data_IF_434026104779
#
_entry.id   IF_434026104779
#
_cell.length_a   1.000
_cell.length_b   1.000
_cell.length_c   1.000
_cell.angle_alpha   90.00
_cell.angle_beta   90.00
_cell.angle_gamma   90.00
#
_symmetry.space_group_name_H-M   'P 1'
#
loop_
_entity.id
_entity.type
_entity.pdbx_description
1 polymer ?
#
# COMPACT_ATOMS: atom_id res chain seq x y z
N UNK A 1 10.94 -1.53 -24.80
CA UNK A 1 11.29 -2.13 -23.71
C UNK A 1 11.11 -3.32 -23.27
N UNK A 2 11.25 -4.70 -22.99
CA UNK A 2 10.82 -5.94 -22.52
C UNK A 2 10.63 -5.69 -21.26
N UNK A 3 9.17 -6.06 -20.73
CA UNK A 3 8.36 -6.29 -19.65
C UNK A 3 9.44 -7.37 -18.87
N UNK A 4 9.88 -6.82 -17.70
CA UNK A 4 10.64 -7.82 -16.61
C UNK A 4 9.64 -8.68 -15.83
N UNK A 5 9.58 -10.12 -16.96
CA UNK A 5 8.61 -10.96 -16.50
C UNK A 5 8.89 -11.94 -14.71
N UNK A 6 8.39 -12.25 -13.87
CA UNK A 6 8.84 -12.67 -12.78
C UNK A 6 9.33 -13.79 -13.17
N UNK A 7 10.34 -14.04 -12.00
CA UNK A 7 10.86 -15.72 -12.04
C UNK A 7 10.40 -16.84 -11.64
N UNK A 8 9.85 -16.81 -10.70
CA UNK A 8 8.38 -17.52 -10.44
C UNK A 8 7.57 -16.67 -10.22
N UNK A 9 6.05 -17.39 -10.29
CA UNK A 9 4.73 -17.08 -9.44
C UNK A 9 4.23 -18.44 -8.92
N UNK A 10 2.80 -18.12 -8.03
CA UNK A 10 2.16 -19.02 -7.54
C UNK A 10 1.20 -18.52 -7.28
N UNK A 11 0.34 -19.58 -6.08
CA UNK A 11 -0.76 -19.14 -5.47
C UNK A 11 -0.84 -19.69 -3.88
N UNK A 12 -1.01 -18.58 -3.41
CA UNK A 12 -0.95 -18.92 -1.76
C UNK A 12 -2.41 -19.03 -1.61
N UNK A 13 -3.04 -19.82 -0.86
CA UNK A 13 -4.09 -19.98 0.01
C UNK A 13 -3.97 -19.45 1.68
N UNK A 14 -5.10 -18.91 2.16
CA UNK A 14 -5.57 -18.54 3.46
C UNK A 14 -7.07 -18.58 3.26
N UNK A 15 -7.76 -19.38 4.22
CA UNK A 15 -9.39 -19.70 4.56
C UNK A 15 -10.11 -19.50 3.01
N UNK A 16 -10.01 -20.67 2.15
CA UNK A 16 -10.25 -20.90 0.63
C UNK A 16 -9.82 -19.85 -0.22
N UNK A 17 -9.41 -19.10 0.30
CA UNK A 17 -8.59 -17.55 -0.80
C UNK A 17 -7.90 -17.75 -1.49
N UNK A 18 -7.37 -17.58 -2.69
CA UNK A 18 -6.35 -17.83 -3.50
C UNK A 18 -5.41 -16.69 -4.07
N UNK A 19 -4.48 -16.38 -3.24
CA UNK A 19 -3.27 -15.14 -3.67
C UNK A 19 -2.29 -15.55 -4.65
N UNK A 20 -2.70 -14.67 -5.70
CA UNK A 20 -1.72 -15.10 -6.10
C UNK A 20 -0.30 -13.87 -6.49
N UNK A 21 0.49 -14.59 -6.57
CA UNK A 21 2.43 -13.95 -6.16
C UNK A 21 3.10 -13.76 -7.42
N UNK A 22 3.92 -13.11 -7.57
CA UNK A 22 4.96 -13.33 -8.08
C UNK A 22 6.85 -12.93 -7.20
N UNK A 23 7.57 -14.12 -7.82
CA UNK A 23 8.98 -13.91 -6.95
C UNK A 23 9.47 -13.28 -8.08
N UNK A 24 10.40 -11.98 -8.02
CA UNK A 24 11.16 -11.83 -8.99
C UNK A 24 12.94 -11.09 -8.35
N UNK A 25 13.94 -11.82 -8.85
CA UNK A 25 15.43 -11.53 -8.22
C UNK A 25 15.64 -12.37 -7.25
N UNK A 26 17.25 -12.36 -6.96
CA UNK A 26 17.46 -13.92 -6.38
C UNK A 26 18.37 -13.33 -4.98
N UNK A 27 18.95 -12.40 -5.14
CA UNK A 27 20.33 -11.86 -3.91
C UNK A 27 19.17 -10.84 -2.56
N UNK A 28 19.99 -10.69 -2.09
CA UNK A 28 19.71 -10.09 -0.44
C UNK A 28 18.94 -10.40 0.13
N UNK A 29 18.47 -9.88 0.93
CA UNK A 29 16.96 -10.02 1.96
C UNK A 29 15.85 -9.30 1.11
N UNK A 30 15.11 -10.39 1.57
CA UNK A 30 13.22 -10.20 0.54
C UNK A 30 12.30 -8.95 1.18
N UNK A 31 12.11 -8.46 0.04
CA UNK A 31 11.26 -7.37 -0.08
C UNK A 31 9.97 -7.68 -0.06
N UNK A 32 8.96 -7.98 0.70
CA UNK A 32 7.51 -8.03 0.31
C UNK A 32 6.81 -6.79 0.13
N UNK A 33 6.28 -6.48 -0.75
CA UNK A 33 5.77 -5.83 -1.43
C UNK A 33 4.39 -6.06 -1.20
N UNK A 34 3.26 -5.62 -0.15
CA UNK A 34 2.16 -5.82 0.16
C UNK A 34 0.99 -5.23 -1.04
N UNK A 35 -0.15 -5.54 -1.26
CA UNK A 35 -1.06 -4.87 -2.07
C UNK A 35 -1.26 -3.82 -1.40
N UNK A 36 -2.08 -2.86 -1.61
CA UNK A 36 -3.06 -1.75 -1.27
C UNK A 36 -4.50 -1.99 -1.62
N UNK A 37 -5.50 -0.76 -1.64
CA UNK A 37 -6.77 -0.96 -1.89
C UNK A 37 -7.25 -1.73 -3.05
N UNK A 38 -8.46 -3.03 -3.12
CA UNK A 38 -9.03 -3.68 -3.94
C UNK A 38 -8.51 -2.94 -5.49
N UNK A 39 -9.10 -1.55 -5.53
CA UNK A 39 -9.08 -1.06 -6.96
C UNK A 39 -7.98 -1.17 -7.46
N UNK A 40 -6.73 -1.58 -6.79
CA UNK A 40 -5.57 -1.42 -7.40
C UNK A 40 -4.63 -2.71 -7.16
N UNK A 41 -4.01 -3.80 -8.24
CA UNK A 41 -3.30 -4.90 -7.99
C UNK A 41 -1.57 -4.46 -8.43
N UNK A 42 -0.87 -5.53 -8.09
CA UNK A 42 0.29 -5.18 -7.46
C UNK A 42 1.15 -4.72 -8.46
N UNK A 43 0.82 -4.37 -9.84
CA UNK A 43 1.33 -3.62 -11.18
C UNK A 43 1.66 -2.13 -11.08
N UNK A 44 0.76 -1.85 -10.05
CA UNK A 44 1.22 -0.36 -9.08
C UNK A 44 2.71 -0.34 -8.92
N UNK A 45 3.53 -1.57 -8.56
CA UNK A 45 4.57 -1.42 -7.79
C UNK A 45 5.53 -1.54 -8.52
N UNK A 46 5.17 -1.17 -10.42
CA UNK A 46 6.10 -1.85 -11.66
C UNK A 46 7.38 -0.72 -12.17
N UNK A 47 7.43 0.53 -10.90
CA UNK A 47 8.75 1.32 -11.17
C UNK A 47 9.75 1.17 -10.13
N UNK A 48 9.11 -0.09 -9.18
CA UNK A 48 10.09 -0.39 -8.08
C UNK A 48 10.82 -1.69 -8.85
N UNK A 49 10.05 -2.79 -8.68
CA UNK A 49 10.09 -4.22 -9.10
C UNK A 49 11.62 -4.30 -10.17
N UNK A 50 11.74 -3.68 -11.20
CA UNK A 50 12.64 -4.00 -12.03
C UNK A 50 14.03 -3.22 -11.30
N UNK A 51 13.84 -2.25 -10.48
CA UNK A 51 15.16 -1.53 -10.02
C UNK A 51 15.52 -2.47 -8.80
N UNK A 52 14.39 -2.47 -7.61
CA UNK A 52 15.02 -3.23 -6.22
C UNK A 52 15.29 -4.60 -7.21
N UNK A 53 14.85 -5.53 -7.68
CA UNK A 53 15.45 -6.68 -8.02
C UNK A 53 16.41 -7.07 -8.57
N UNK A 54 17.35 -6.10 -8.98
CA UNK A 54 18.51 -6.20 -9.03
C UNK A 54 19.47 -5.82 -7.88
N UNK A 55 19.03 -5.87 -6.44
CA UNK A 55 19.61 -5.53 -5.27
C UNK A 55 18.58 -6.85 -4.16
N UNK A 56 17.81 -7.20 -4.45
CA UNK A 56 16.80 -7.79 -3.40
C UNK A 56 15.95 -8.85 -4.18
N UNK A 57 15.88 -9.89 -3.50
CA UNK A 57 14.92 -10.88 -3.48
C UNK A 57 13.36 -10.08 -3.47
N UNK A 58 12.41 -9.90 -4.09
CA UNK A 58 11.19 -9.32 -4.08
C UNK A 58 10.29 -10.20 -4.11
N UNK A 59 9.09 -10.29 -3.00
CA UNK A 59 8.04 -11.06 -3.41
C UNK A 59 6.83 -10.01 -3.69
N UNK A 60 5.92 -10.03 -4.42
CA UNK A 60 5.33 -9.19 -4.77
C UNK A 60 3.53 -10.29 -4.67
N UNK A 61 2.42 -9.50 -4.58
CA UNK A 61 1.23 -10.57 -4.53
C UNK A 61 0.22 -9.34 -5.24
N UNK A 62 -0.92 -9.89 -5.57
CA UNK A 62 -2.18 -9.42 -5.57
C UNK A 62 -3.33 -9.74 -4.13
N UNK A 63 -3.48 -8.32 -4.16
CA UNK A 63 -4.71 -8.58 -2.87
C UNK A 63 -6.13 -9.17 -2.90
N UNK A 64 -6.79 -9.56 -2.49
CA UNK A 64 -8.15 -10.64 -2.22
C UNK A 64 -9.00 -9.23 -3.05
N UNK A 65 -9.63 -9.60 -4.25
CA UNK A 65 -10.32 -8.69 -4.83
C UNK A 65 -10.07 -8.18 -6.37
N UNK A 66 -8.47 -8.24 -6.25
CA UNK A 66 -8.17 -7.94 -7.81
C UNK A 66 -6.95 -8.74 -8.40
N UNK A 67 -6.73 -8.08 -9.68
CA UNK A 67 -5.38 -8.61 -10.37
C UNK A 67 -5.80 -10.55 -10.41
N UNK A 68 -4.87 -11.33 -10.09
CA UNK A 68 -5.05 -13.05 -10.17
C UNK A 68 -5.67 -13.39 -9.43
N UNK A 69 -5.93 -13.17 -7.99
CA UNK A 69 -6.34 -13.29 -6.87
C UNK A 69 -7.90 -13.49 -6.67
N UNK A 70 -8.63 -13.97 -5.85
CA UNK A 70 -9.73 -14.67 -5.79
C UNK A 70 -10.27 -13.54 -5.42
N UNK A 71 -12.05 -13.12 -5.72
CA UNK A 71 -12.20 -12.04 -5.36
C UNK A 71 -13.63 -12.14 -4.72
N UNK A 72 -13.84 -12.38 -3.11
CA UNK A 72 -14.98 -12.76 -2.65
C UNK A 72 -15.59 -11.77 -2.04
N UNK A 73 -17.04 -11.88 -1.85
CA UNK A 73 -17.81 -11.16 -1.85
C UNK A 73 -18.82 -11.26 -0.69
N UNK A 74 -17.71 -11.72 0.10
CA UNK A 74 -17.92 -11.87 2.13
C UNK A 74 -16.73 -10.54 2.39
N UNK A 75 -17.89 -10.05 3.16
CA UNK A 75 -16.89 -8.61 3.73
C UNK A 75 -16.05 -9.16 4.98
N UNK A 76 -16.09 -10.13 5.34
CA UNK A 76 -14.80 -10.90 6.34
C UNK A 76 -13.13 -11.32 6.07
N UNK A 77 -13.43 -11.62 4.70
CA UNK A 77 -12.32 -11.98 3.19
C UNK A 77 -11.51 -10.48 3.40
N UNK A 78 -12.11 -9.81 3.52
CA UNK A 78 -11.15 -8.38 3.70
C UNK A 78 -10.94 -7.48 5.00
N UNK A 79 -11.24 -8.12 6.28
CA UNK A 79 -10.92 -7.87 7.41
C UNK A 79 -9.40 -7.83 7.56
N UNK A 80 -8.74 -6.59 8.44
CA UNK A 80 -7.55 -6.78 8.53
C UNK A 80 -6.68 -7.87 8.97
N UNK A 81 -7.34 -8.20 9.72
CA UNK A 81 -6.47 -10.06 10.55
C UNK A 81 -6.07 -10.84 9.32
N UNK A 82 -7.33 -10.66 8.42
CA UNK A 82 -7.12 -11.74 7.00
C UNK A 82 -6.29 -11.33 6.20
N UNK A 83 -6.03 -9.72 5.76
CA UNK A 83 -4.99 -9.33 5.16
C UNK A 83 -3.34 -9.56 5.61
N UNK A 84 -3.02 -9.62 6.78
CA UNK A 84 -2.06 -9.94 7.49
C UNK A 84 -1.64 -11.27 7.34
N UNK A 85 -2.84 -12.10 7.59
CA UNK A 85 -2.62 -13.83 7.12
C UNK A 85 -2.43 -13.96 5.52
N UNK A 86 -3.09 -13.63 4.75
CA UNK A 86 -2.36 -13.24 3.58
C UNK A 86 -1.23 -13.15 3.23
N UNK A 87 -0.85 -12.28 3.78
CA UNK A 87 0.97 -11.65 3.73
C UNK A 87 1.48 -12.87 4.11
N UNK A 88 1.03 -13.35 5.25
CA UNK A 88 2.13 -14.64 5.94
C UNK A 88 1.95 -15.26 5.03
N UNK A 89 0.81 -16.11 4.25
CA UNK A 89 0.95 -17.57 3.80
C UNK A 89 1.41 -17.16 2.19
N UNK A 90 1.70 -15.87 2.10
CA UNK A 90 2.80 -15.51 0.58
C UNK A 90 3.88 -16.08 1.38
N UNK A 91 4.27 -15.07 2.41
CA UNK A 91 5.53 -15.43 3.31
C UNK A 91 5.70 -16.90 3.27
N UNK A 92 5.36 -17.92 3.59
CA UNK A 92 5.14 -19.15 3.27
C UNK A 92 5.16 -19.83 2.28
N UNK A 93 4.13 -19.34 1.49
CA UNK A 93 4.51 -20.59 -0.03
C UNK A 93 5.67 -20.16 -0.72
N UNK A 94 6.43 -18.82 -0.26
CA UNK A 94 7.64 -18.75 -1.44
C UNK A 94 9.06 -18.69 -0.47
N UNK A 95 8.84 -19.70 0.65
CA UNK A 95 9.36 -20.41 1.55
C UNK A 95 10.42 -18.91 1.83
N UNK A 96 9.47 -17.92 2.46
CA UNK A 96 10.22 -16.77 2.79
C UNK A 96 10.23 -16.70 4.70
N UNK A 97 11.30 -17.06 5.40
CA UNK A 97 11.75 -16.50 6.52
C UNK A 97 11.33 -15.22 7.29
N UNK A 98 11.72 -14.75 6.80
CA UNK A 98 11.74 -13.01 7.08
C UNK A 98 12.22 -11.25 5.50
N UNK A 99 11.25 -10.86 6.00
CA UNK A 99 11.24 -10.23 5.15
C UNK A 99 11.50 -8.52 5.55
N UNK A 100 11.97 -7.55 4.57
CA UNK A 100 11.33 -6.20 4.97
C UNK A 100 9.71 -5.78 4.25
N UNK A 101 8.98 -5.34 5.11
CA UNK A 101 7.72 -5.47 4.36
C UNK A 101 7.13 -3.86 4.19
N UNK A 102 6.61 -3.37 2.79
CA UNK A 102 6.59 -2.31 2.21
C UNK A 102 4.62 -2.59 1.64
N UNK A 103 4.28 -0.82 2.41
CA UNK A 103 2.96 -1.49 2.11
C UNK A 103 2.81 0.43 1.82
N UNK A 104 2.15 0.64 0.84
CA UNK A 104 1.08 1.83 0.52
C UNK A 104 -0.57 2.12 0.69
N UNK A 105 -0.36 3.15 1.75
CA UNK A 105 -1.47 3.19 1.61
C UNK A 105 -2.36 2.22 3.04
N UNK A 106 -3.41 1.89 2.40
CA UNK A 106 -3.80 0.35 3.37
C UNK A 106 -2.94 -1.01 3.65
N UNK A 107 -2.12 -0.91 2.48
CA UNK A 107 -1.05 -2.01 2.92
C UNK A 107 0.41 -1.60 3.77
N UNK A 108 0.17 -0.18 4.05
CA UNK A 108 0.92 0.41 5.04
C UNK A 108 0.34 -0.02 6.36
N UNK A 109 -1.07 -0.19 6.54
CA UNK A 109 -1.30 -0.59 7.97
C UNK A 109 -1.48 -1.93 7.95
N UNK A 110 -1.33 -2.88 7.09
CA UNK A 110 -1.05 -4.23 6.94
C UNK A 110 0.31 -4.77 7.46
N UNK A 111 1.28 -3.27 6.97
CA UNK A 111 2.51 -3.77 7.07
C UNK A 111 2.85 -3.52 8.68
N UNK A 112 2.40 -2.49 8.90
CA UNK A 112 2.29 -2.06 10.61
C UNK A 112 1.82 -2.98 11.76
N UNK A 113 0.73 -3.80 11.19
CA UNK A 113 0.47 -5.34 12.09
C UNK A 113 0.79 -5.98 11.88
N UNK A 114 1.47 -6.30 10.74
CA UNK A 114 2.31 -7.49 10.76
C UNK A 114 3.70 -7.29 11.30
N UNK A 115 4.33 -5.97 11.56
CA UNK A 115 5.42 -5.58 11.98
C UNK A 115 5.55 -5.88 13.79
N UNK A 116 4.48 -5.47 13.79
CA UNK A 116 3.72 -5.49 15.47
C UNK A 116 3.22 -6.91 16.10
N UNK A 117 2.79 -7.95 15.14
CA UNK A 117 2.35 -9.17 15.76
C UNK A 117 2.77 -10.29 15.70
N UNK A 118 3.23 -10.16 14.20
CA UNK A 118 4.63 -10.94 13.52
C UNK A 118 6.49 -10.88 13.62
N UNK A 119 6.65 -9.83 14.38
CA UNK A 119 8.03 -9.36 14.62
C UNK A 119 8.94 -10.09 13.92
N UNK A 120 8.53 -11.97 14.62
CA UNK A 120 10.00 -12.63 14.39
C UNK A 120 10.18 -12.69 12.91
N UNK A 121 8.93 -12.52 12.00
CA UNK A 121 8.80 -12.74 10.39
C UNK A 121 9.04 -11.13 10.08
N UNK A 122 9.45 -10.50 10.20
CA UNK A 122 9.99 -8.62 10.10
C UNK A 122 11.03 -8.27 10.11
N UNK A 123 11.65 -7.78 9.50
CA UNK A 123 13.23 -7.71 9.16
C UNK A 123 13.06 -5.94 9.17
N UNK A 124 12.05 -5.21 8.90
CA UNK A 124 11.71 -3.79 8.65
C UNK A 124 10.96 -3.42 7.95
N UNK A 125 9.63 -2.68 8.56
CA UNK A 125 9.10 -1.44 8.05
C UNK A 125 8.79 -0.58 7.37
N UNK A 126 8.55 -0.40 5.43
CA UNK A 126 8.59 1.09 5.03
C UNK A 126 6.80 0.99 4.60
N UNK A 127 6.63 2.29 5.28
CA UNK A 127 5.03 2.63 5.59
C UNK A 127 4.57 3.99 4.26
N UNK A 128 4.32 3.66 3.28
CA UNK A 128 4.01 5.16 2.66
C UNK A 128 2.65 5.19 2.48
N UNK A 129 2.72 6.56 2.71
CA UNK A 129 1.35 7.48 2.31
C UNK A 129 0.13 6.71 3.13
N UNK A 130 0.55 6.29 4.53
CA UNK A 130 -0.46 5.25 5.32
C UNK A 130 -1.64 5.86 5.48
N UNK A 131 -2.61 5.20 5.37
CA UNK A 131 -4.48 5.71 5.68
C UNK A 131 -4.41 5.20 7.27
N UNK A 132 -3.78 4.90 8.22
CA UNK A 132 -4.20 4.57 9.82
C UNK A 132 -4.41 5.87 10.07
N UNK A 133 -5.71 5.65 10.74
CA UNK A 133 -6.26 6.94 11.37
C UNK A 133 -6.04 6.97 12.68
N UNK A 134 -4.20 7.21 12.53
CA UNK A 134 -3.85 8.04 13.67
C UNK A 134 -4.06 9.68 14.60
N UNK A 135 -4.18 10.47 13.24
CA UNK A 135 -4.36 11.51 13.49
C UNK A 135 -5.98 11.99 12.49
N UNK A 136 -6.51 13.17 12.51
CA UNK A 136 -7.43 13.38 11.67
C UNK A 136 -7.33 13.20 10.64
N UNK A 137 -8.36 12.90 9.77
CA UNK A 137 -8.71 12.52 8.42
C UNK A 137 -8.02 14.21 7.30
N UNK A 138 -8.07 13.95 6.22
CA UNK A 138 -7.86 15.06 5.46
C UNK A 138 -9.08 15.83 5.57
N UNK A 139 -9.13 17.40 5.72
CA UNK A 139 -10.02 18.43 5.90
C UNK A 139 -11.08 18.53 4.62
N UNK A 140 -10.77 17.87 3.57
CA UNK A 140 -11.06 17.86 2.52
C UNK A 140 -12.31 16.95 2.06
N UNK A 141 -12.18 15.88 3.51
CA UNK A 141 -13.19 14.57 3.22
C UNK A 141 -14.60 14.98 3.92
N UNK A 142 -14.46 16.11 4.43
CA UNK A 142 -15.76 16.33 5.14
C UNK A 142 -16.67 16.69 3.78
N UNK A 143 -17.40 15.91 3.42
CA UNK A 143 -18.93 16.09 2.42
C UNK A 143 -20.05 15.99 2.99
N UNK A 144 -20.61 17.34 2.20
CA UNK A 144 -22.17 17.46 3.25
C UNK A 144 -23.16 17.48 1.97
N UNK A 145 -22.93 16.96 0.60
CA UNK A 145 -23.55 17.00 -0.54
C UNK A 145 -23.95 15.64 -0.35
N UNK A 146 -25.83 15.69 -1.34
CA UNK A 146 -25.68 14.20 -2.02
C UNK A 146 -25.40 13.19 -2.90
N UNK A 147 -24.78 12.71 -3.37
CA UNK A 147 -24.27 12.30 -4.21
C UNK A 147 -25.03 11.50 -5.59
N UNK A 148 -26.60 11.79 -5.22
CA UNK A 148 -26.95 11.59 -6.26
C UNK A 148 -27.60 13.17 -7.44
N UNK A 149 -26.84 14.13 -6.67
CA UNK A 149 -26.70 15.70 -7.16
C UNK A 149 -25.42 15.64 -8.27
N UNK A 150 -24.26 15.11 -7.86
CA UNK A 150 -23.06 15.78 -8.62
C UNK A 150 -23.10 15.20 -10.31
N UNK A 151 -22.53 15.92 -11.04
CA UNK A 151 -22.29 15.46 -12.33
C UNK A 151 -21.18 14.42 -12.61
N UNK A 152 -21.82 13.37 -13.35
CA UNK A 152 -20.61 12.90 -13.66
C UNK A 152 -19.69 13.20 -14.34
N UNK A 153 -18.19 13.08 -14.40
CA UNK A 153 -17.41 14.00 -15.18
C UNK A 153 -15.72 13.08 -15.25
N UNK A 154 -15.32 12.24 -16.36
CA UNK A 154 -14.29 12.29 -16.85
C UNK A 154 -13.28 12.97 -17.09
N UNK A 155 -12.96 14.15 -16.56
CA UNK A 155 -12.20 15.49 -16.08
C UNK A 155 -11.58 15.25 -15.15
N UNK A 156 -9.91 15.00 -14.80
CA UNK A 156 -9.80 14.89 -13.63
C UNK A 156 -9.83 16.29 -13.02
N UNK A 157 -9.85 16.51 -11.54
CA UNK A 157 -10.31 16.95 -10.58
C UNK A 157 -9.63 18.66 -10.37
N UNK A 158 -8.47 18.55 -11.05
CA UNK A 158 -7.29 19.29 -10.80
C UNK A 158 -8.34 20.36 -10.90
N UNK A 159 -9.62 20.61 -11.62
CA UNK A 159 -10.09 22.51 -12.23
C UNK A 159 -11.12 22.70 -11.29
N UNK A 160 -11.90 21.83 -9.89
CA UNK A 160 -12.71 21.64 -9.23
C UNK A 160 -12.78 21.87 -7.79
N UNK A 161 -13.54 22.64 -7.29
CA UNK A 161 -13.24 22.20 -5.51
C UNK A 161 -13.38 20.99 -4.97
N UNK A 162 -12.23 20.28 -4.77
CA UNK A 162 -12.46 18.71 -4.47
C UNK A 162 -13.47 17.96 -3.05
N UNK A 163 -13.71 19.12 -2.71
CA UNK A 163 -14.57 19.39 -1.13
C UNK A 163 -16.46 18.41 -1.26
N UNK A 164 -16.46 19.26 -2.70
CA UNK A 164 -17.99 18.75 -3.14
C UNK A 164 -17.87 17.34 -3.45
N UNK A 165 -16.83 16.73 -3.69
CA UNK A 165 -16.58 15.53 -4.60
C UNK A 165 -16.34 14.19 -3.78
N UNK A 166 -16.06 14.16 -2.65
CA UNK A 166 -15.96 13.49 -1.57
C UNK A 166 -17.07 12.34 -1.27
N UNK A 167 -18.26 13.03 -1.35
CA UNK A 167 -19.50 12.71 -1.57
C UNK A 167 -19.62 11.27 -2.28
N UNK A 168 -18.72 11.07 -3.48
CA UNK A 168 -18.79 10.38 -4.45
C UNK A 168 -17.85 9.08 -3.98
N UNK A 169 -17.37 8.94 -2.78
CA UNK A 169 -16.62 8.02 -1.85
C UNK A 169 -17.41 7.12 -0.82
N UNK A 170 -18.67 6.58 -2.10
CA UNK A 170 -19.98 6.10 -1.09
C UNK A 170 -20.07 4.74 -1.99
N UNK A 171 -20.59 3.65 -1.37
CA UNK A 171 -21.17 2.22 -2.35
C UNK A 171 -22.00 2.38 -3.19
N UNK A 172 -23.09 2.81 -2.84
CA UNK A 172 -24.35 3.52 -3.35
C UNK A 172 -23.89 4.21 -5.11
N UNK A 173 -23.06 5.34 -4.73
CA UNK A 173 -22.31 5.99 -5.84
C UNK A 173 -21.69 4.84 -6.76
N UNK A 174 -20.51 3.83 -6.08
CA UNK A 174 -19.68 2.99 -6.79
C UNK A 174 -20.53 2.10 -7.36
N UNK A 175 -21.67 1.83 -7.40
CA UNK A 175 -22.28 0.97 -8.33
C UNK A 175 -22.90 1.51 -9.22
N UNK A 176 -23.41 2.79 -9.28
CA UNK A 176 -24.18 3.43 -10.85
C UNK A 176 -23.34 4.54 -11.62
N UNK A 177 -21.97 4.45 -10.54
CA UNK A 177 -20.43 5.07 -11.14
C UNK A 177 -19.51 5.22 -11.17
N UNK A 178 -19.29 3.91 -10.98
CA UNK A 178 -18.40 3.31 -10.65
C UNK A 178 -16.96 3.58 -11.53
N UNK A 179 -16.51 3.44 -12.86
CA UNK A 179 -15.58 4.49 -13.36
C UNK A 179 -15.68 5.64 -13.39
N UNK A 180 -16.21 6.29 -12.87
CA UNK A 180 -16.66 8.38 -12.55
C UNK A 180 -15.98 8.20 -11.25
N UNK A 181 -16.42 7.44 -10.04
CA UNK A 181 -15.29 7.19 -8.70
C UNK A 181 -14.04 7.16 -9.01
N UNK A 182 -13.73 6.40 -10.12
CA UNK A 182 -11.85 5.83 -10.30
C UNK A 182 -10.89 6.64 -10.47
N UNK A 183 -11.68 8.11 -11.72
CA UNK A 183 -11.03 9.02 -12.16
C UNK A 183 -10.82 9.86 -10.96
N UNK A 184 -12.03 9.96 -10.19
CA UNK A 184 -11.94 11.00 -9.06
C UNK A 184 -11.00 10.79 -8.13
N UNK A 185 -11.23 9.24 -7.65
CA UNK A 185 -10.29 9.04 -6.62
C UNK A 185 -8.96 8.84 -7.10
N UNK A 186 -8.55 8.64 -7.91
CA UNK A 186 -6.97 8.80 -8.73
C UNK A 186 -7.10 10.09 -9.15
N UNK A 187 -7.59 10.63 -9.57
CA UNK A 187 -7.37 12.37 -9.50
C UNK A 187 -7.04 13.22 -8.24
N UNK A 188 -7.82 12.39 -7.13
CA UNK A 188 -7.52 13.00 -5.79
C UNK A 188 -6.06 12.34 -5.50
N UNK A 189 -5.33 11.09 -5.99
CA UNK A 189 -4.20 10.48 -5.98
C UNK A 189 -3.36 10.94 -6.18
N UNK A 190 -3.77 11.71 -7.37
CA UNK A 190 -2.05 12.43 -8.05
C UNK A 190 -2.50 14.08 -8.40
N UNK A 191 -2.43 14.80 -7.43
CA UNK A 191 -2.45 16.73 -7.52
C UNK A 191 -1.88 17.09 -8.38
N UNK A 192 -0.39 16.29 -8.85
CA UNK A 192 0.61 16.90 -9.10
C UNK A 192 0.42 17.40 -11.08
N UNK A 193 0.55 18.42 -11.52
CA UNK A 193 0.66 18.31 -13.03
C UNK A 193 1.09 17.29 -13.88
N UNK A 194 0.27 16.98 -15.24
CA UNK A 194 0.77 16.03 -15.89
C UNK A 194 1.02 14.81 -15.39
N UNK A 195 0.29 14.10 -14.44
CA UNK A 195 -0.28 12.90 -14.13
C UNK A 195 -1.44 12.12 -14.44
N UNK A 196 -2.01 12.48 -16.08
CA UNK A 196 -2.74 11.81 -16.56
C UNK A 196 -2.44 10.13 -17.03
N UNK A 197 -1.28 9.95 -17.12
CA UNK A 197 -0.74 8.43 -17.00
C UNK A 197 -0.89 8.18 -16.30
N UNK A 198 -0.46 7.91 -15.00
CA UNK A 198 -0.65 7.35 -13.80
C UNK A 198 -2.07 6.93 -13.31
N UNK A 199 -2.97 8.36 -13.68
CA UNK A 199 -4.63 8.44 -13.06
C UNK A 199 -4.83 6.91 -14.18
N UNK A 200 -4.60 7.43 -15.79
CA UNK A 200 -5.40 6.02 -16.13
C UNK A 200 -4.73 4.97 -16.53
N UNK A 201 -3.51 4.07 -15.89
CA UNK A 201 -3.48 3.18 -15.20
C UNK A 201 -3.96 2.86 -13.84
N UNK A 202 -4.17 3.56 -13.30
CA UNK A 202 -5.11 3.19 -11.93
C UNK A 202 -6.31 2.89 -12.51
N UNK A 203 -7.22 3.77 -12.85
CA UNK A 203 -8.79 3.69 -13.72
C UNK A 203 -8.57 2.33 -14.36
N UNK A 204 -7.82 2.08 -15.28
CA UNK A 204 -7.72 0.73 -15.79
C UNK A 204 -7.38 -0.36 -14.86
N UNK A 205 -6.90 -0.42 -14.19
CA UNK A 205 -6.55 -1.64 -12.70
C UNK A 205 -8.12 -1.39 -11.92
N UNK A 206 -8.65 -0.95 -12.02
CA UNK A 206 -9.63 -0.35 -10.94
C UNK A 206 -11.19 -0.88 -11.81
N UNK A 207 -10.96 -0.71 -12.90
CA UNK A 207 -11.93 -1.33 -14.13
C UNK A 207 -11.82 -3.28 -14.33
N UNK A 208 -10.51 -3.50 -13.46
CA UNK A 208 -10.05 -5.01 -13.61
C UNK A 208 -10.80 -5.81 -12.57
N UNK A 209 -11.67 -5.01 -11.81
CA UNK A 209 -12.73 -5.50 -10.22
C UNK A 209 -13.98 -4.82 -10.29
N UNK A 210 -14.80 -5.02 -9.58
CA UNK A 210 -16.18 -4.29 -9.40
C UNK A 210 -16.42 -3.47 -8.32
N UNK A 211 -17.45 -2.92 -8.58
CA UNK A 211 -17.63 -2.40 -7.18
C UNK A 211 -18.45 -3.17 -5.93
N UNK A 212 -19.37 -4.79 -6.44
CA UNK A 212 -19.49 -5.26 -5.33
C UNK A 212 -18.83 -5.71 -4.31
N UNK A 213 -17.65 -5.90 -5.30
CA UNK A 213 -16.09 -6.36 -4.79
C UNK A 213 -15.50 -5.55 -3.83
N UNK A 214 -15.21 -4.40 -4.12
CA UNK A 214 -15.08 -2.58 -3.14
C UNK A 214 -16.05 -2.89 -2.46
N UNK A 215 -17.53 -2.58 -2.41
CA UNK A 215 -18.34 -2.64 -1.59
C UNK A 215 -18.56 -3.62 0.07
N UNK A 216 -17.85 -4.93 -0.97
CA UNK A 216 -17.36 -6.56 0.54
C UNK A 216 -16.33 -5.67 1.31
N UNK A 217 -15.12 -5.35 0.70
CA UNK A 217 -13.88 -4.85 0.82
C UNK A 217 -14.13 -3.52 2.25
N UNK A 218 -14.96 -2.88 1.86
CA UNK A 218 -15.62 -1.89 2.23
C UNK A 218 -16.37 -2.06 3.84
N UNK A 219 -17.19 -3.29 3.91
CA UNK A 219 -17.60 -3.67 4.99
C UNK A 219 -16.76 -4.62 6.05
N UNK A 220 -15.52 -4.48 5.93
CA UNK A 220 -14.17 -5.57 6.33
C UNK A 220 -14.14 -4.46 7.82
N UNK A 221 -13.46 -5.44 8.38
CA UNK A 221 -13.14 -4.91 9.93
C UNK A 221 -12.21 -4.10 9.79
N UNK A 222 -11.89 -2.87 10.41
CA UNK A 222 -10.76 -2.34 10.85
C UNK A 222 -10.30 -1.46 12.10
N UNK A 223 -9.18 -1.69 12.47
CA UNK A 223 -8.93 -1.27 13.61
C UNK A 223 -9.32 0.00 14.25
N UNK A 224 -9.83 0.08 15.50
CA UNK A 224 -9.55 1.13 16.39
C UNK A 224 -8.11 2.26 16.04
N UNK A 225 -8.19 3.91 16.58
CA UNK A 225 -7.14 4.06 16.70
C UNK A 225 -6.44 3.67 17.98
N UNK A 226 -6.86 3.46 19.05
CA UNK A 226 -6.14 2.80 19.90
C UNK A 226 -5.23 1.30 19.53
N UNK A 227 -5.64 0.74 18.66
CA UNK A 227 -5.05 -0.65 18.33
C UNK A 227 -4.46 -0.49 17.84
N UNK A 228 -3.98 0.56 16.74
CA UNK A 228 -2.95 1.52 15.69
C UNK A 228 -1.93 1.61 16.58
N UNK A 229 -2.40 2.63 17.84
CA UNK A 229 -1.55 3.30 18.67
C UNK A 229 -0.43 2.31 19.19
N UNK A 230 -1.47 0.62 19.62
CA UNK A 230 -0.36 -0.75 20.62
C UNK A 230 0.27 -0.65 19.37
N UNK A 231 -0.10 -1.32 18.23
CA UNK A 231 0.51 -2.11 17.09
C UNK A 231 1.82 -1.05 16.97
N UNK A 232 1.74 0.72 17.16
CA UNK A 232 3.04 1.57 16.92
C UNK A 232 4.08 1.16 18.06
N UNK A 233 3.52 1.30 19.38
CA UNK A 233 4.46 0.99 20.69
C UNK A 233 4.98 -0.38 20.66
N UNK A 234 4.32 -1.77 20.00
CA UNK A 234 4.60 -2.97 19.87
C UNK A 234 5.90 -3.51 19.18
N UNK A 235 5.57 -2.75 17.49
CA UNK A 235 6.95 -3.05 16.75
C UNK A 235 8.58 -2.93 17.07
N UNK A 236 9.13 -3.83 17.13
CA UNK A 236 10.37 -3.88 17.39
C UNK A 236 11.55 -3.86 16.43
N UNK A 237 11.15 -3.76 15.02
CA UNK A 237 11.79 -3.44 13.99
C UNK A 237 11.86 -1.77 13.58
N UNK A 238 12.73 -1.47 12.93
CA UNK A 238 13.18 -0.40 12.30
C UNK A 238 12.23 0.17 11.68
N UNK A 239 11.70 1.24 11.55
CA UNK A 239 10.30 1.50 10.92
C UNK A 239 11.04 2.80 9.92
N UNK A 240 10.08 2.37 8.49
CA UNK A 240 10.64 4.49 7.45
C UNK A 240 9.11 4.51 7.05
N UNK A 241 8.42 5.61 7.47
CA UNK A 241 7.75 6.28 6.70
C UNK A 241 7.69 7.46 5.47
N UNK A 242 6.96 7.45 4.70
CA UNK A 242 7.36 8.03 3.16
C UNK A 242 5.92 8.56 3.04
N UNK A 243 5.85 10.50 3.00
CA UNK A 243 4.79 10.76 2.76
C UNK A 243 4.89 11.51 1.55
N UNK A 244 4.04 11.77 1.19
CA UNK A 244 3.92 13.15 -0.10
C UNK A 244 3.17 14.55 0.87
N UNK A 245 3.63 15.24 0.66
CA UNK A 245 3.16 16.70 1.38
C UNK A 245 2.07 17.61 0.47
N UNK A 246 1.86 17.49 -0.10
CA UNK A 246 0.37 17.21 -1.23
C UNK A 246 -0.69 16.48 -1.33
N UNK A 247 -0.44 15.22 -0.69
CA UNK A 247 -1.15 13.79 -0.39
C UNK A 247 -2.84 14.67 -0.23
N UNK A 248 -3.79 14.39 -0.45
CA UNK A 248 -5.40 15.11 -0.69
C UNK A 248 -6.04 13.37 -0.29
N UNK A 249 -5.37 12.38 0.22
CA UNK A 249 -5.93 11.29 0.47
C UNK A 249 -5.32 10.85 1.91
N UNK A 250 -4.00 10.94 2.39
CA UNK A 250 -3.96 10.72 3.74
C UNK A 250 -2.85 12.21 4.38
N UNK A 251 -3.34 12.69 5.15
CA UNK A 251 -2.50 13.98 5.55
C UNK A 251 -1.32 13.27 6.06
N UNK A 252 0.00 14.26 5.72
CA UNK A 252 1.34 13.92 6.17
C UNK A 252 1.40 13.91 7.22
N UNK A 253 1.03 14.27 8.39
CA UNK A 253 0.93 13.88 9.54
C UNK A 253 0.65 12.82 10.35
N UNK A 254 0.10 12.20 9.54
CA UNK A 254 0.14 10.18 9.99
C UNK A 254 1.13 9.90 9.57
N UNK A 255 2.36 10.29 8.55
CA UNK A 255 3.34 10.21 8.90
C UNK A 255 4.93 10.46 9.52
N UNK A 256 4.30 11.58 10.30
CA UNK A 256 5.28 12.14 10.93
C UNK A 256 4.70 11.07 12.39
N UNK A 257 3.48 11.02 12.58
CA UNK A 257 2.77 10.38 13.73
C UNK A 257 3.16 9.07 13.63
N UNK A 258 2.99 8.23 12.96
CA UNK A 258 3.78 6.68 12.78
C UNK A 258 5.40 7.06 13.31
N UNK A 259 5.98 7.81 13.12
CA UNK A 259 7.52 7.57 13.07
C UNK A 259 7.91 8.09 14.48
N UNK A 260 7.21 8.85 14.89
CA UNK A 260 7.10 9.77 16.53
C UNK A 260 7.12 8.15 17.26
N UNK A 261 5.52 7.47 17.00
CA UNK A 261 5.19 6.25 18.08
C UNK A 261 5.79 5.56 17.79
N UNK A 262 6.48 4.82 16.59
CA UNK A 262 7.22 3.81 16.46
C UNK A 262 8.95 4.07 16.91
N UNK A 263 9.28 5.25 16.89
CA UNK A 263 10.77 5.56 17.05
C UNK A 263 11.71 5.34 15.92
N UNK A 264 10.95 5.41 14.61
CA UNK A 264 11.08 5.44 13.14
C UNK A 264 11.64 6.94 12.70
N UNK A 265 12.12 6.86 11.39
CA UNK A 265 12.21 7.88 10.92
C UNK A 265 10.99 8.34 10.12
N UNK A 266 10.47 9.45 9.52
CA UNK A 266 9.83 10.05 8.24
C UNK A 266 10.30 10.79 7.37
N UNK A 267 10.25 10.52 6.16
CA UNK A 267 10.71 11.49 4.91
C UNK A 267 9.70 11.68 4.34
N UNK A 268 9.44 12.96 4.16
CA UNK A 268 8.24 13.94 3.38
C UNK A 268 8.66 14.83 1.95
N UNK A 269 8.18 14.05 1.07
CA UNK A 269 8.66 14.34 -0.45
C UNK A 269 7.92 15.52 -0.78
N UNK A 270 8.54 16.86 -0.87
CA UNK A 270 7.71 17.71 -1.08
C UNK A 270 6.99 17.93 -2.18
N UNK A 271 5.62 18.50 -2.64
CA UNK A 271 5.28 18.78 -3.81
C UNK A 271 4.45 17.23 -4.07
N UNK A 272 4.42 16.17 -3.67
CA UNK A 272 4.33 15.19 -3.63
C UNK A 272 2.85 14.36 -3.48
N UNK A 273 1.85 13.99 -4.34
CA UNK A 273 0.60 13.28 -3.89
C UNK A 273 0.47 12.10 -3.32
N UNK A 274 -0.42 11.24 -2.98
CA UNK A 274 -0.77 9.66 -2.35
C UNK A 274 0.15 8.86 -2.61
N UNK A 275 0.60 9.13 -4.19
CA UNK A 275 1.38 7.61 -4.82
C UNK A 275 2.59 8.12 -5.41
N UNK A 276 3.52 8.39 -4.32
CA UNK A 276 5.13 8.64 -4.49
C UNK A 276 5.72 8.02 -5.50
N UNK A 277 5.60 6.80 -4.94
CA UNK A 277 5.95 5.76 -5.62
C UNK A 277 5.76 5.76 -7.26
N UNK A 278 4.72 6.40 -7.68
CA UNK A 278 4.81 6.46 -9.23
C UNK A 278 5.25 7.79 -9.23
N UNK A 279 5.36 9.03 -8.76
CA UNK A 279 5.48 10.32 -9.45
C UNK A 279 6.91 10.29 -9.36
N UNK A 280 7.55 10.29 -7.98
CA UNK A 280 9.13 10.21 -7.44
C UNK A 280 9.94 8.52 -7.28
N UNK A 281 9.46 7.83 -8.68
CA UNK A 281 9.95 6.34 -8.08
C UNK A 281 11.26 6.34 -8.37
N UNK A 282 12.35 7.44 -8.45
CA UNK A 282 13.89 7.37 -8.28
C UNK A 282 14.32 7.53 -6.93
N UNK A 283 13.33 8.47 -6.38
CA UNK A 283 13.79 9.26 -4.84
C UNK A 283 13.00 7.51 -4.07
N UNK A 284 12.37 7.32 -4.18
CA UNK A 284 11.52 6.01 -3.42
C UNK A 284 12.23 4.79 -3.57
N UNK A 285 12.48 4.86 -4.57
CA UNK A 285 13.52 3.43 -5.13
C UNK A 285 14.77 3.71 -4.14
N UNK A 286 15.67 4.49 -4.30
CA UNK A 286 16.53 4.92 -3.50
C UNK A 286 16.19 4.70 -1.83
N UNK A 287 15.11 5.47 -1.33
CA UNK A 287 15.12 5.26 0.06
C UNK A 287 14.72 3.93 0.52
N UNK A 288 13.96 3.34 -0.51
CA UNK A 288 13.64 1.71 -0.14
C UNK A 288 15.32 0.80 0.04
N UNK A 289 16.02 1.43 -0.88
CA UNK A 289 17.47 0.49 -1.00
C UNK A 289 17.91 0.98 -0.11
N UNK A 290 18.45 2.35 0.35
CA UNK A 290 19.06 2.33 1.30
C UNK A 290 18.55 2.18 2.92
N UNK A 291 17.19 1.90 2.95
CA UNK A 291 16.99 1.44 4.30
C UNK A 291 17.10 0.03 4.56
N UNK A 292 16.75 -1.10 3.33
CA UNK A 292 16.87 -2.27 3.51
C UNK A 292 18.42 -2.66 3.74
N UNK A 293 19.36 -1.90 3.02
CA UNK A 293 20.57 -2.52 3.01
C UNK A 293 21.47 -2.41 4.34
N UNK A 294 20.72 -0.86 5.23
CA UNK A 294 21.02 -0.79 6.33
C UNK A 294 20.85 -1.93 7.09
N UNK A 295 19.48 -2.05 7.22
CA UNK A 295 19.27 -3.38 8.51
C UNK A 295 20.12 -4.93 7.71
N UNK A 296 20.74 -4.88 6.36
CA UNK A 296 21.30 -6.12 6.17
C UNK A 296 22.67 -5.69 7.04
N UNK A 297 23.52 -4.47 7.03
CA UNK A 297 24.48 -4.37 7.56
C UNK A 297 25.06 -4.32 9.31
N UNK A 298 23.55 -4.18 9.58
CA UNK A 298 23.16 -4.19 10.87
C UNK A 298 23.12 -5.79 11.72
N UNK A 299 23.03 -6.89 10.73
CA UNK A 299 23.11 -8.21 11.21
C UNK A 299 24.13 -9.22 10.34
N UNK A 300 24.82 -8.47 10.04
CA UNK A 300 26.37 -8.98 9.64
C UNK A 300 27.08 -8.93 11.46
N UNK A 301 27.75 -10.36 12.10
CA UNK A 301 28.36 -10.06 13.19
C UNK A 301 29.17 -8.87 13.07
N UNK A 302 29.78 -8.12 14.44
CA UNK A 302 31.07 -7.23 13.88
C UNK A 302 32.18 -7.91 13.78
N UNK A 303 33.13 -7.79 13.05
CA UNK A 303 34.37 -8.38 13.18
C UNK A 303 35.42 -8.31 14.03
N UNK A 304 34.74 -8.09 15.28
CA UNK A 304 35.13 -8.00 16.53
C UNK A 304 34.49 -9.82 17.56
N UNK A 305 33.75 -10.21 17.11
CA UNK A 305 32.98 -11.35 17.30
C UNK A 305 33.97 -12.95 16.87
N UNK A 306 34.31 -12.60 15.45
CA UNK A 306 34.96 -13.67 14.51
C UNK A 306 36.71 -14.11 15.50
N UNK A 307 36.86 -13.24 16.82
CA UNK A 307 37.84 -13.65 17.46
C UNK A 307 37.84 -14.49 18.71
N UNK A 308 36.62 -14.61 18.77
CA UNK A 308 36.71 -15.35 20.16
C UNK A 308 36.74 -16.82 19.73
#
# INVERSE_FOLDING_TARGET
MRVLGPDSEGYAENDGVKIHYEVTGSDGPTLLLLPTWTIVHKRFWKAQVPYLSRHFRIVSYDGPGNGRSDRPHDARAYDFDVQVRHALAVLDATGTEKAVVIGLSQGSAWALQLAAEHGPRVLGAILISSSLAITDGHPMRRAEADPAELPVSRVPVIERDPVEHWVKDDPAYWKAHYEDFLWFFFGMCFPEPHSTKPIEDCVGWGLETTPDVLTAEAGGARPSRETVEAWCRDVTCPVLAIHGSNDMISPPSRGRRLAELTGGECVVLEGVGHIPLAREPVRVNLLIRDFAESLRLAQKPSAADAHR
#
